data_IF_561526870857
#
_entry.id   IF_561526870857
#
_cell.length_a   1.000
_cell.length_b   1.000
_cell.length_c   1.000
_cell.angle_alpha   90.00
_cell.angle_beta   90.00
_cell.angle_gamma   90.00
#
_symmetry.space_group_name_H-M   'P 1'
#
loop_
_entity.id
_entity.type
_entity.pdbx_description
1 polymer ?
#
# COMPACT_ATOMS: atom_id res chain seq x y z
N UNK A 1 -2.83 9.07 0.63
CA UNK A 1 -2.01 8.06 -0.16
C UNK A 1 -2.87 7.83 -1.67
N UNK A 2 -2.19 7.62 -2.53
CA UNK A 2 -2.47 7.00 -4.09
C UNK A 2 -2.56 6.08 -3.88
N UNK A 3 -4.18 5.00 -3.62
CA UNK A 3 -3.79 3.51 -3.53
C UNK A 3 -4.19 2.94 -5.09
N UNK A 4 -4.65 4.15 -6.09
CA UNK A 4 -4.41 3.60 -7.18
C UNK A 4 -3.44 3.04 -7.61
N UNK A 5 -2.00 3.86 -7.41
CA UNK A 5 -0.97 3.75 -7.58
C UNK A 5 0.10 2.23 -7.31
N UNK A 6 -0.88 1.98 -5.95
CA UNK A 6 -0.29 0.99 -5.35
C UNK A 6 -1.26 -0.42 -5.82
N UNK A 7 -2.36 -0.24 -6.17
CA UNK A 7 -3.24 -1.47 -6.49
C UNK A 7 -2.01 -1.76 -7.97
N UNK A 8 -1.93 -0.78 -8.79
CA UNK A 8 -1.44 -0.98 -10.05
C UNK A 8 -0.14 -1.64 -9.69
N UNK A 9 0.52 -1.38 -8.69
CA UNK A 9 2.26 -2.10 -8.48
C UNK A 9 1.71 -3.51 -8.41
N UNK A 10 0.81 -3.83 -7.60
CA UNK A 10 0.41 -5.03 -6.75
C UNK A 10 0.08 -6.19 -7.85
N UNK A 11 -0.87 -5.31 -8.80
CA UNK A 11 -1.41 -6.41 -10.28
C UNK A 11 -0.09 -6.52 -10.95
N UNK A 12 0.53 -5.87 -10.76
CA UNK A 12 1.50 -5.49 -12.10
C UNK A 12 2.77 -7.15 -10.95
N UNK A 13 2.75 -7.22 -10.02
CA UNK A 13 3.38 -8.51 -9.54
C UNK A 13 2.37 -10.12 -9.30
N UNK A 14 1.51 -9.26 -9.51
CA UNK A 14 0.54 -10.65 -9.60
C UNK A 14 -0.33 -10.81 -8.27
N UNK A 15 -0.57 -9.54 -7.52
CA UNK A 15 -1.27 -9.98 -6.23
C UNK A 15 -2.32 -8.87 -6.16
N UNK A 16 -3.52 -9.78 -7.09
CA UNK A 16 -4.93 -9.07 -7.14
C UNK A 16 -5.65 -8.87 -6.51
N UNK A 17 -5.68 -10.17 -5.44
CA UNK A 17 -6.34 -10.06 -3.93
C UNK A 17 -5.52 -9.09 -3.23
N UNK A 18 -5.97 -7.66 -3.23
CA UNK A 18 -5.09 -6.85 -2.53
C UNK A 18 -5.14 -6.64 -1.07
N UNK A 19 -6.68 -7.30 -0.67
CA UNK A 19 -6.61 -7.11 1.06
C UNK A 19 -6.29 -8.16 1.50
N UNK A 20 -6.11 -9.40 0.85
CA UNK A 20 -5.70 -10.27 1.43
C UNK A 20 -3.98 -10.83 1.09
N UNK A 21 -3.33 -10.01 0.30
CA UNK A 21 -1.83 -9.79 0.23
C UNK A 21 -1.59 -8.96 1.03
N UNK A 22 -2.37 -7.99 1.40
CA UNK A 22 -1.53 -7.05 2.36
C UNK A 22 -1.85 -7.42 4.10
N UNK A 23 -3.11 -8.31 4.18
CA UNK A 23 -2.92 -9.04 6.04
C UNK A 23 -2.05 -10.06 6.00
N UNK A 24 -1.74 -10.80 4.60
CA UNK A 24 -0.64 -11.57 4.59
C UNK A 24 0.77 -11.06 5.14
N UNK A 25 1.32 -10.33 4.33
CA UNK A 25 2.99 -9.57 3.79
C UNK A 25 2.51 -8.70 4.98
N UNK A 26 1.79 -8.20 5.82
CA UNK A 26 2.01 -6.93 6.95
C UNK A 26 1.45 -7.88 8.48
N UNK A 27 0.93 -9.03 8.13
CA UNK A 27 0.80 -9.58 9.67
C UNK A 27 -0.17 -9.56 10.37
N UNK A 28 -1.23 -8.97 9.69
CA UNK A 28 -2.62 -8.34 10.20
C UNK A 28 -4.20 -8.55 9.63
N UNK A 29 -4.89 -8.55 10.68
CA UNK A 29 -5.92 -9.18 10.03
C UNK A 29 -6.82 -8.10 8.72
N UNK A 30 -7.39 -9.22 7.73
CA UNK A 30 -8.39 -8.66 6.83
C UNK A 30 -8.85 -6.91 7.17
N UNK A 31 -9.99 -7.18 8.11
CA UNK A 31 -10.12 -5.96 8.52
C UNK A 31 -8.89 -4.72 8.72
N UNK A 32 -8.11 -4.92 9.12
CA UNK A 32 -6.89 -4.34 9.25
C UNK A 32 -6.35 -3.87 8.30
N UNK A 33 -6.03 -4.69 7.29
CA UNK A 33 -5.70 -4.38 5.48
C UNK A 33 -6.89 -3.35 4.66
N UNK A 34 -7.91 -3.94 5.34
CA UNK A 34 -8.63 -3.03 3.89
C UNK A 34 -8.84 -1.95 4.73
N UNK A 35 -9.30 -1.46 5.83
CA UNK A 35 -8.90 -0.15 6.72
C UNK A 35 -7.78 0.83 6.65
N UNK A 36 -6.57 0.29 6.24
CA UNK A 36 -5.64 0.68 5.54
C UNK A 36 -5.96 1.46 4.29
N UNK A 37 -6.37 0.25 3.41
CA UNK A 37 -6.35 0.52 1.77
C UNK A 37 -7.48 1.55 1.44
N UNK A 38 -8.17 1.85 2.73
CA UNK A 38 -9.34 2.79 1.89
C UNK A 38 -9.30 4.05 2.91
N UNK A 39 -8.36 4.18 3.41
CA UNK A 39 -8.23 5.37 4.09
C UNK A 39 -8.54 5.34 5.30
N UNK A 40 -9.09 4.66 5.53
CA UNK A 40 -9.85 4.78 7.31
C UNK A 40 -8.81 4.99 8.59
N UNK A 41 -7.68 4.34 8.16
CA UNK A 41 -6.18 4.35 8.86
C UNK A 41 -5.23 4.25 8.04
N UNK A 42 -4.37 4.79 8.42
CA UNK A 42 -2.61 4.92 7.93
C UNK A 42 -2.05 3.72 8.08
N UNK A 43 -1.23 3.53 6.86
CA UNK A 43 0.00 2.68 7.14
C UNK A 43 1.21 3.19 8.15
N UNK A 44 1.60 2.15 8.84
CA UNK A 44 2.52 2.56 9.95
C UNK A 44 3.94 3.14 9.15
N UNK A 45 5.02 3.33 9.39
CA UNK A 45 6.27 3.39 9.05
C UNK A 45 6.81 1.77 8.25
N UNK A 46 6.72 0.65 9.31
CA UNK A 46 7.11 -0.26 9.44
C UNK A 46 6.49 -1.01 8.49
N UNK A 47 5.00 -0.51 8.39
CA UNK A 47 4.01 -1.43 7.23
C UNK A 47 4.90 -0.92 5.90
N UNK A 48 5.16 0.37 6.07
CA UNK A 48 5.69 0.85 4.27
C UNK A 48 6.62 0.32 4.23
N UNK A 49 7.41 0.01 4.93
CA UNK A 49 8.86 -0.60 4.57
C UNK A 49 8.58 -2.13 4.00
N UNK A 50 7.81 -2.89 4.65
CA UNK A 50 7.54 -3.96 4.14
C UNK A 50 6.75 -4.03 2.27
N UNK A 51 5.51 -3.06 2.23
CA UNK A 51 5.33 -3.05 1.49
C UNK A 51 6.36 -2.72 -0.12
N UNK A 52 7.01 -1.84 0.59
CA UNK A 52 8.48 -1.42 -0.21
C UNK A 52 9.60 -2.16 -0.69
N UNK A 53 9.58 -3.16 0.32
CA UNK A 53 10.78 -4.19 -0.11
C UNK A 53 10.03 -5.58 -0.62
N UNK A 54 9.07 -5.52 -0.69
CA UNK A 54 8.25 -6.31 -1.55
C UNK A 54 8.28 -6.09 -3.07
N UNK A 55 7.39 -5.04 -2.96
CA UNK A 55 7.36 -4.72 -4.47
C UNK A 55 8.29 -3.84 -4.91
N UNK A 56 10.05 -3.64 -4.36
CA UNK A 56 10.47 -3.21 -4.77
C UNK A 56 10.79 -1.52 -5.06
N UNK A 57 10.42 -0.72 -4.36
CA UNK A 57 9.60 0.28 -4.47
C UNK A 57 10.81 1.64 -4.16
N UNK A 58 10.99 2.15 -5.27
CA UNK A 58 12.41 3.54 -5.42
C UNK A 58 11.94 4.31 -3.89
N UNK A 59 12.34 5.17 -3.48
CA UNK A 59 11.80 6.68 -2.58
C UNK A 59 11.47 7.00 -3.06
N UNK A 60 11.24 7.69 -4.56
CA UNK A 60 10.17 8.15 -5.27
C UNK A 60 8.69 7.56 -5.25
N UNK A 61 8.43 6.59 -5.41
CA UNK A 61 7.82 5.49 -5.36
C UNK A 61 7.17 5.72 -4.09
N UNK A 62 7.97 5.61 -3.23
CA UNK A 62 7.37 5.58 -2.10
C UNK A 62 6.43 6.56 -1.46
N UNK A 63 7.16 7.68 -1.85
CA UNK A 63 6.95 9.17 -1.51
C UNK A 63 5.49 9.59 -2.52
N UNK A 64 5.17 8.82 -3.51
CA UNK A 64 3.98 9.09 -4.34
C UNK A 64 3.29 8.69 -3.83
N UNK A 65 3.16 7.05 -3.24
CA UNK A 65 2.36 6.41 -3.34
C UNK A 65 1.84 7.03 -1.31
N UNK A 66 2.13 7.17 -0.72
CA UNK A 66 2.12 6.90 0.88
C UNK A 66 2.20 8.87 1.22
N UNK A 67 2.68 9.18 0.41
CA UNK A 67 3.38 10.75 0.99
C UNK A 67 2.39 11.71 0.31
N UNK A 68 2.77 11.94 -0.83
CA UNK A 68 1.99 12.70 -1.66
C UNK A 68 0.76 12.54 -2.27
N UNK A 69 0.53 11.05 -2.70
CA UNK A 69 -0.77 10.89 -3.29
C UNK A 69 -1.79 11.64 -3.07
N UNK A 70 -2.05 12.54 -1.78
CA UNK A 70 -3.31 12.91 -1.10
C UNK A 70 -3.56 14.64 -1.62
N UNK A 71 -2.24 14.74 -2.09
CA UNK A 71 -2.49 16.24 -3.31
C UNK A 71 -2.93 16.04 -4.40
N UNK A 72 -3.07 14.92 -5.51
CA UNK A 72 -3.18 14.72 -6.35
C UNK A 72 -4.74 14.51 -6.71
N UNK A 73 -5.49 14.86 -5.75
CA UNK A 73 -6.83 14.05 -6.01
C UNK A 73 -7.11 15.81 -6.02
N UNK A 74 -6.66 16.73 -5.96
CA UNK A 74 -7.28 17.97 -6.03
C UNK A 74 -6.98 18.74 -7.80
#
# INVERSE_FOLDING_TARGET
>A
MNVKMLKSTMVLYGDEDFVNTLALILNVSRQTAASRLNGATEFSQSEIAIIAKRYELTDEEIRKIFIEGDIEDE
#
